data_IF_766816705312
#
_entry.id   IF_766816705312
#
_cell.length_a   1.000
_cell.length_b   1.000
_cell.length_c   1.000
_cell.angle_alpha   90.00
_cell.angle_beta   90.00
_cell.angle_gamma   90.00
#
_symmetry.space_group_name_H-M   'P 1'
#
loop_
_entity.id
_entity.type
_entity.pdbx_description
1 polymer ?
#
# COMPACT_ATOMS: atom_id res chain seq x y z
N UNK A 1 4.33 -33.79 52.37
CA UNK A 1 4.17 -33.37 51.48
C UNK A 1 4.57 -32.32 51.35
N UNK A 2 5.31 -32.30 50.14
CA UNK A 2 6.25 -30.87 49.44
C UNK A 2 4.93 -30.19 49.12
N UNK A 3 4.97 -28.83 49.07
CA UNK A 3 4.55 -27.69 48.38
C UNK A 3 4.90 -27.41 47.60
N UNK A 4 4.19 -27.39 46.41
CA UNK A 4 4.75 -27.24 45.12
C UNK A 4 4.85 -25.72 44.73
N UNK A 5 5.95 -25.28 44.49
CA UNK A 5 6.63 -23.97 44.03
C UNK A 5 5.71 -23.90 43.12
N UNK A 6 4.51 -23.42 42.88
CA UNK A 6 3.94 -22.31 41.66
C UNK A 6 5.05 -21.61 40.92
N UNK A 7 5.75 -22.27 40.32
CA UNK A 7 6.68 -21.87 38.97
C UNK A 7 6.15 -20.23 39.06
N UNK A 8 7.01 -19.39 39.20
CA UNK A 8 6.32 -17.69 38.18
C UNK A 8 6.45 -18.48 36.90
N UNK A 9 5.73 -18.09 36.02
CA UNK A 9 6.44 -18.33 34.30
C UNK A 9 7.02 -17.46 34.14
N UNK A 10 8.21 -18.03 33.16
CA UNK A 10 8.57 -16.70 32.81
C UNK A 10 8.33 -16.34 31.98
N UNK A 11 8.83 -14.70 31.88
CA UNK A 11 8.09 -13.42 31.62
C UNK A 11 9.16 -13.99 29.74
N UNK A 12 8.18 -13.67 28.72
CA UNK A 12 8.52 -13.26 27.36
C UNK A 12 9.82 -12.21 27.61
N UNK A 13 10.95 -12.55 26.61
CA UNK A 13 12.15 -11.44 26.44
C UNK A 13 12.07 -11.73 25.00
N UNK A 14 12.22 -10.34 24.24
CA UNK A 14 12.36 -10.17 22.94
C UNK A 14 13.44 -9.46 23.10
N UNK A 15 14.00 -10.01 21.33
CA UNK A 15 15.62 -9.10 21.15
C UNK A 15 15.28 -8.97 19.19
N UNK A 16 15.20 -7.20 19.19
CA UNK A 16 15.47 -7.20 17.54
C UNK A 16 16.65 -7.67 16.77
N UNK A 17 15.95 -7.78 15.60
CA UNK A 17 17.10 -8.90 14.68
C UNK A 17 16.91 -7.88 13.21
N UNK A 18 17.86 -6.55 13.21
CA UNK A 18 17.93 -5.90 12.53
C UNK A 18 18.25 -6.35 10.99
N UNK A 19 19.44 -6.97 11.30
CA UNK A 19 19.64 -7.99 10.00
C UNK A 19 19.06 -9.11 9.06
N UNK A 20 17.73 -8.92 9.55
CA UNK A 20 16.60 -10.24 9.58
C UNK A 20 15.81 -9.27 8.81
N UNK A 21 16.21 -8.87 7.37
CA UNK A 21 15.19 -8.16 6.11
C UNK A 21 14.53 -9.66 5.46
N UNK A 22 13.62 -9.24 4.58
CA UNK A 22 12.97 -10.02 3.62
C UNK A 22 13.16 -9.68 2.23
N UNK A 23 13.72 -11.11 1.38
CA UNK A 23 13.94 -11.19 -0.15
C UNK A 23 13.37 -10.28 -0.52
N UNK A 24 12.17 -10.65 -0.26
CA UNK A 24 10.66 -10.07 -1.59
C UNK A 24 10.64 -8.47 -1.31
N UNK A 25 10.90 -7.55 -0.22
CA UNK A 25 10.97 -6.39 0.18
C UNK A 25 12.27 -5.70 -0.49
N UNK A 26 13.23 -6.75 -0.77
CA UNK A 26 14.66 -6.15 -1.42
C UNK A 26 14.57 -6.20 -2.72
N UNK A 27 13.81 -7.08 -3.26
CA UNK A 27 14.11 -7.15 -4.70
C UNK A 27 13.31 -6.22 -5.51
N UNK A 28 14.59 -5.90 -6.91
CA UNK A 28 14.32 -4.42 -7.09
C UNK A 28 13.20 -4.38 -8.21
N UNK A 29 12.26 -5.43 -8.68
CA UNK A 29 10.94 -5.30 -9.25
C UNK A 29 10.03 -5.13 -8.41
N UNK A 30 10.09 -5.54 -6.87
CA UNK A 30 9.27 -5.20 -5.87
C UNK A 30 9.13 -4.15 -5.75
N UNK A 31 10.39 -3.58 -5.32
CA UNK A 31 10.69 -2.29 -4.70
C UNK A 31 10.39 -1.22 -5.92
N UNK A 32 10.91 -1.56 -7.43
CA UNK A 32 9.88 -0.79 -8.29
C UNK A 32 8.27 -0.44 -8.66
N UNK A 33 7.46 -1.85 -7.79
CA UNK A 33 6.37 -2.05 -7.36
C UNK A 33 5.96 -1.23 -6.69
N UNK A 34 6.42 -1.12 -5.46
CA UNK A 34 5.92 -0.48 -4.36
C UNK A 34 6.32 0.92 -4.10
N UNK A 35 6.92 1.69 -5.22
CA UNK A 35 7.36 2.91 -5.48
C UNK A 35 5.67 3.22 -6.25
N UNK A 36 5.66 2.55 -7.28
CA UNK A 36 4.50 2.89 -8.27
C UNK A 36 3.58 2.83 -7.19
N UNK A 37 3.15 2.07 -6.49
CA UNK A 37 1.87 1.88 -5.50
C UNK A 37 1.80 2.78 -4.81
N UNK A 38 2.78 3.92 -4.65
CA UNK A 38 3.38 4.65 -3.23
C UNK A 38 2.72 4.12 -2.24
N UNK A 39 3.63 2.69 -1.92
CA UNK A 39 4.20 1.94 -0.70
C UNK A 39 5.36 2.18 -0.10
N UNK A 40 6.54 2.26 -0.97
CA UNK A 40 7.94 2.14 -0.78
C UNK A 40 8.07 3.46 0.30
N UNK A 41 9.04 2.93 1.05
CA UNK A 41 9.16 3.84 2.44
C UNK A 41 8.30 3.92 3.53
N UNK A 42 7.25 3.23 3.68
CA UNK A 42 6.19 3.63 4.54
C UNK A 42 5.59 2.06 4.75
N UNK A 43 6.21 1.09 3.51
CA UNK A 43 5.59 -0.25 4.13
C UNK A 43 7.29 -0.72 4.34
N UNK A 44 7.07 -2.01 5.46
CA UNK A 44 7.91 -2.38 6.30
C UNK A 44 8.06 -4.08 7.07
N UNK A 45 9.06 -4.61 7.44
CA UNK A 45 8.78 -5.97 8.14
C UNK A 45 9.81 -5.83 9.13
N UNK A 46 9.84 -5.71 10.15
CA UNK A 46 10.66 -5.82 11.38
C UNK A 46 10.25 -6.88 12.32
N UNK A 47 11.72 -7.44 12.20
CA UNK A 47 11.77 -8.97 13.00
C UNK A 47 12.56 -8.86 14.21
N UNK A 48 11.90 -9.78 15.00
CA UNK A 48 12.16 -9.90 16.45
C UNK A 48 12.40 -11.39 16.64
N UNK A 49 13.29 -11.88 17.78
CA UNK A 49 13.27 -13.78 18.47
C UNK A 49 12.97 -13.75 19.89
N UNK A 50 11.85 -14.19 20.61
CA UNK A 50 11.25 -14.54 21.92
C UNK A 50 12.49 -15.47 22.62
N UNK A 51 12.04 -15.76 23.44
CA UNK A 51 12.45 -17.14 24.75
C UNK A 51 12.24 -17.90 24.82
N UNK A 52 10.27 -17.59 25.29
CA UNK A 52 9.93 -18.51 25.77
C UNK A 52 8.75 -19.55 24.42
N UNK A 53 8.03 -20.81 24.64
CA UNK A 53 7.28 -21.45 23.67
C UNK A 53 6.24 -20.41 23.69
N UNK A 54 5.82 -19.95 22.99
CA UNK A 54 4.80 -19.58 22.08
C UNK A 54 3.45 -21.04 21.96
N UNK A 55 2.19 -20.19 22.60
CA UNK A 55 0.94 -21.21 22.51
C UNK A 55 -0.11 -20.02 21.49
N UNK A 56 -0.44 -20.54 20.86
CA UNK A 56 -1.66 -19.94 20.26
C UNK A 56 -2.79 -19.17 21.10
N UNK A 57 -3.30 -20.00 21.49
CA UNK A 57 -4.46 -19.94 23.10
C UNK A 57 -4.31 -18.83 24.12
N UNK A 58 -2.98 -18.51 23.87
CA UNK A 58 -2.45 -17.62 25.03
C UNK A 58 -2.16 -16.20 24.12
N UNK A 59 -2.36 -16.15 22.81
CA UNK A 59 -2.62 -15.02 21.85
C UNK A 59 -2.33 -13.73 22.87
N UNK A 60 -3.21 -13.00 23.83
CA UNK A 60 -3.42 -12.07 24.58
C UNK A 60 -2.25 -11.46 25.16
N UNK A 61 -1.57 -12.90 26.10
CA UNK A 61 -0.28 -12.76 26.72
C UNK A 61 1.06 -12.51 26.08
N UNK A 62 1.33 -13.00 24.91
CA UNK A 62 1.95 -13.16 24.04
C UNK A 62 2.35 -11.38 23.30
N UNK A 63 1.20 -10.97 22.93
CA UNK A 63 1.20 -9.54 22.18
C UNK A 63 1.26 -8.61 23.33
N UNK A 64 0.67 -9.00 24.62
CA UNK A 64 0.57 -7.81 25.60
C UNK A 64 2.26 -7.92 26.35
N UNK A 65 3.07 -8.87 26.23
CA UNK A 65 4.77 -9.30 26.57
C UNK A 65 5.26 -8.43 25.90
N UNK A 66 4.52 -8.55 24.33
CA UNK A 66 5.64 -7.86 23.38
C UNK A 66 5.25 -6.32 23.27
N UNK A 67 4.27 -5.65 23.40
CA UNK A 67 4.05 -4.58 23.24
C UNK A 67 4.65 -3.51 24.72
N UNK A 68 5.21 -4.67 26.06
CA UNK A 68 5.32 -4.02 27.00
C UNK A 68 6.64 -4.41 27.67
N UNK A 69 7.69 -4.96 26.35
CA UNK A 69 9.08 -5.17 26.36
C UNK A 69 9.83 -3.75 25.91
N UNK A 70 11.00 -3.77 26.60
CA UNK A 70 11.33 -2.35 26.98
C UNK A 70 12.54 -2.30 25.15
N UNK A 71 12.96 -3.59 24.85
CA UNK A 71 13.42 -3.75 23.77
C UNK A 71 12.65 -3.43 22.35
N UNK A 72 11.21 -3.82 22.68
CA UNK A 72 10.35 -3.80 21.36
C UNK A 72 10.13 -2.38 21.53
N UNK A 73 9.85 -2.00 22.57
CA UNK A 73 9.48 -0.53 22.85
C UNK A 73 10.69 0.78 22.02
N UNK A 74 11.77 0.36 22.40
CA UNK A 74 12.93 1.21 21.99
C UNK A 74 12.96 1.10 20.14
N UNK A 75 12.57 -0.30 19.86
CA UNK A 75 13.66 -0.88 18.68
C UNK A 75 12.14 -0.57 17.26
N UNK A 76 11.18 -0.76 17.65
CA UNK A 76 9.33 -1.09 17.13
C UNK A 76 9.48 0.32 16.09
N UNK A 77 9.65 0.44 14.86
CA UNK A 77 9.56 1.47 14.34
C UNK A 77 7.91 1.69 13.85
N UNK A 78 6.89 2.86 13.64
CA UNK A 78 6.57 3.45 13.18
C UNK A 78 6.60 4.88 12.36
N UNK A 79 5.86 5.00 11.50
CA UNK A 79 5.40 7.03 10.97
C UNK A 79 4.56 7.19 12.04
N UNK A 80 5.74 8.60 12.10
CA UNK A 80 4.40 10.02 12.96
C UNK A 80 3.73 10.01 11.91
N UNK A 81 2.29 11.20 11.98
CA UNK A 81 1.70 11.85 10.93
C UNK A 81 2.29 12.91 9.98
N UNK A 82 3.41 12.86 10.58
CA UNK A 82 4.25 13.97 9.25
C UNK A 82 5.22 12.95 9.04
N UNK A 83 5.58 11.65 8.62
CA UNK A 83 6.12 11.28 7.80
C UNK A 83 7.44 10.74 8.02
N UNK A 84 7.62 11.01 9.15
CA UNK A 84 8.66 10.85 10.21
C UNK A 84 8.99 9.37 10.98
N UNK A 85 10.45 8.50 10.69
CA UNK A 85 10.50 7.37 11.69
C UNK A 85 10.47 7.39 13.09
N UNK A 86 9.90 7.01 13.59
CA UNK A 86 10.20 7.13 15.40
C UNK A 86 9.80 5.48 16.05
N UNK A 87 10.22 5.43 17.27
CA UNK A 87 9.61 4.07 17.78
C UNK A 87 8.84 4.69 18.35
N UNK A 88 7.93 3.11 18.79
CA UNK A 88 6.84 2.93 19.66
C UNK A 88 6.73 4.18 20.91
N UNK A 89 8.17 4.50 21.89
CA UNK A 89 8.43 5.26 22.38
C UNK A 89 7.80 5.74 23.92
N UNK A 90 6.06 5.22 23.69
CA UNK A 90 4.85 5.53 24.51
C UNK A 90 4.90 4.24 25.59
N UNK A 91 3.92 4.81 26.60
CA UNK A 91 3.63 3.29 27.51
C UNK A 91 2.33 2.60 27.23
N UNK A 92 1.96 1.98 26.05
CA UNK A 92 0.76 1.04 25.80
C UNK A 92 -0.25 0.76 27.18
N UNK A 93 -1.03 1.28 27.03
CA UNK A 93 -2.53 0.73 27.81
C UNK A 93 -3.18 -0.33 27.40
N UNK A 94 -3.87 -0.37 26.55
CA UNK A 94 -4.57 -1.67 25.92
C UNK A 94 -4.01 -1.82 24.74
N UNK A 95 -4.49 -3.04 24.57
CA UNK A 95 -3.43 -3.41 23.33
C UNK A 95 -5.29 -4.38 22.51
N UNK A 96 -5.07 -4.56 21.18
CA UNK A 96 -6.31 -5.31 20.68
C UNK A 96 -5.57 -6.26 19.84
N UNK A 97 -5.89 -7.25 19.66
CA UNK A 97 -5.29 -8.40 18.67
C UNK A 97 -5.94 -9.44 18.40
N UNK A 98 -6.33 -9.18 16.93
CA UNK A 98 -7.49 -10.05 16.37
C UNK A 98 -6.82 -11.25 15.89
N UNK A 99 -7.02 -12.54 15.63
CA UNK A 99 -6.24 -13.56 14.85
C UNK A 99 -6.92 -13.75 13.34
N UNK A 100 -6.03 -13.33 12.94
CA UNK A 100 -5.91 -13.08 10.90
C UNK A 100 -5.84 -14.87 10.56
N UNK A 101 -7.17 -15.40 10.10
CA UNK A 101 -6.56 -16.56 9.45
C UNK A 101 -5.81 -17.09 8.89
N UNK A 102 -5.15 -18.12 8.40
CA UNK A 102 -4.00 -18.24 7.49
C UNK A 102 -3.87 -19.49 7.01
N UNK A 103 -4.79 -19.86 6.64
CA UNK A 103 -5.06 -21.19 6.14
C UNK A 103 -4.66 -22.14 4.63
N UNK A 104 -4.71 -20.43 3.81
CA UNK A 104 -4.73 -20.54 2.27
C UNK A 104 -2.73 -20.84 1.34
N UNK A 105 -2.95 -22.16 1.29
CA UNK A 105 -1.34 -22.50 0.43
C UNK A 105 -1.15 -22.37 -0.76
N UNK A 106 -2.31 -21.78 -1.38
CA UNK A 106 -2.09 -21.54 -2.74
C UNK A 106 -2.39 -20.06 -3.77
N UNK A 107 -2.16 -19.40 -4.72
CA UNK A 107 -1.93 -18.71 -5.36
C UNK A 107 -3.57 -18.80 -5.88
N UNK A 108 -4.06 -20.11 -6.25
CA UNK A 108 -5.32 -20.74 -6.96
C UNK A 108 -6.52 -20.06 -6.44
N UNK A 109 -6.56 -19.63 -5.37
CA UNK A 109 -7.37 -18.95 -4.61
C UNK A 109 -8.13 -17.45 -5.01
N UNK A 110 -7.13 -17.03 -5.65
CA UNK A 110 -7.59 -16.25 -6.96
C UNK A 110 -8.07 -16.13 -8.20
N UNK A 111 -7.83 -17.42 -8.28
CA UNK A 111 -8.66 -17.57 -9.56
C UNK A 111 -9.78 -17.50 -10.05
N UNK A 112 -10.93 -17.03 -9.06
CA UNK A 112 -12.29 -16.64 -9.13
C UNK A 112 -12.46 -15.52 -9.91
N UNK A 113 -10.84 -14.59 -9.94
CA UNK A 113 -11.12 -13.25 -10.38
C UNK A 113 -11.15 -13.00 -11.53
N UNK A 114 -10.74 -14.70 -12.43
CA UNK A 114 -10.99 -14.83 -13.85
C UNK A 114 -12.01 -15.25 -14.01
N UNK A 115 -12.48 -16.49 -13.28
CA UNK A 115 -13.95 -16.79 -13.19
C UNK A 115 -15.50 -15.98 -13.58
N UNK A 116 -14.97 -14.75 -12.71
CA UNK A 116 -16.55 -14.14 -12.64
C UNK A 116 -16.21 -13.11 -13.44
N UNK A 117 -15.36 -12.92 -14.22
CA UNK A 117 -15.27 -11.09 -15.03
C UNK A 117 -14.55 -9.81 -14.76
N UNK A 118 -14.08 -10.02 -13.72
CA UNK A 118 -13.39 -9.23 -12.86
C UNK A 118 -11.97 -8.83 -13.72
N UNK A 119 -11.53 -10.34 -14.50
CA UNK A 119 -9.99 -9.98 -14.78
C UNK A 119 -10.36 -10.83 -16.39
N UNK A 120 -10.06 -10.47 -17.30
CA UNK A 120 -10.23 -11.26 -18.79
C UNK A 120 -9.18 -12.14 -18.49
N UNK A 121 -9.39 -13.08 -19.59
CA UNK A 121 -8.58 -13.75 -19.91
C UNK A 121 -6.93 -13.64 -20.20
N UNK A 122 -6.87 -12.65 -20.68
CA UNK A 122 -5.52 -12.10 -20.90
C UNK A 122 -4.62 -11.02 -19.77
N UNK A 123 -5.15 -11.57 -18.28
CA UNK A 123 -4.58 -10.87 -17.33
C UNK A 123 -5.03 -9.33 -16.87
N UNK A 124 -5.80 -8.53 -18.04
CA UNK A 124 -5.94 -7.36 -18.09
C UNK A 124 -7.41 -7.14 -16.96
N UNK A 125 -7.64 -6.33 -16.27
CA UNK A 125 -8.40 -5.90 -14.96
C UNK A 125 -9.39 -5.02 -15.97
N UNK A 126 -10.78 -5.23 -15.49
CA UNK A 126 -11.85 -4.72 -16.25
C UNK A 126 -12.13 -3.14 -15.17
N UNK A 127 -12.19 -2.29 -16.29
CA UNK A 127 -12.35 -1.09 -15.80
C UNK A 127 -13.46 -0.36 -15.40
N UNK A 128 -13.83 0.55 -14.35
CA UNK A 128 -14.95 0.78 -14.04
C UNK A 128 -15.19 2.80 -14.40
N UNK A 129 -15.96 3.27 -14.18
CA UNK A 129 -15.54 4.56 -13.90
C UNK A 129 -15.12 5.16 -12.31
N UNK A 130 -14.37 5.64 -13.11
CA UNK A 130 -13.27 6.63 -11.82
C UNK A 130 -14.36 7.53 -10.39
N UNK A 131 -13.90 6.60 -9.37
CA UNK A 131 -14.45 7.36 -8.12
C UNK A 131 -13.76 7.37 -6.63
N UNK A 132 -13.77 7.34 -5.87
CA UNK A 132 -12.41 7.78 -4.93
C UNK A 132 -14.02 6.77 -3.37
N UNK A 133 -12.96 6.36 -2.92
CA UNK A 133 -13.54 5.97 -1.48
C UNK A 133 -12.34 5.98 -0.20
N UNK A 134 -12.64 7.03 0.73
CA UNK A 134 -11.90 7.08 1.74
C UNK A 134 -10.18 8.05 1.37
N UNK A 135 -10.18 8.37 -0.16
CA UNK A 135 -9.11 8.60 -0.51
C UNK A 135 -8.25 7.79 -1.29
N UNK A 136 -9.03 6.53 -1.34
CA UNK A 136 -8.52 5.45 -2.52
C UNK A 136 -9.02 5.79 -3.63
N UNK A 137 -8.06 5.46 -5.10
CA UNK A 137 -8.66 5.81 -6.11
C UNK A 137 -9.35 4.98 -6.63
N UNK A 138 -10.69 4.21 -6.98
CA UNK A 138 -11.54 3.39 -8.04
C UNK A 138 -11.88 3.60 -9.33
N UNK A 139 -10.78 3.00 -10.17
CA UNK A 139 -10.80 2.69 -11.63
C UNK A 139 -11.14 1.61 -11.98
N UNK A 140 -11.11 0.46 -11.18
CA UNK A 140 -11.82 -0.80 -12.10
C UNK A 140 -12.16 -1.96 -11.13
N UNK A 141 -12.99 -2.81 -11.51
CA UNK A 141 -13.60 -3.73 -10.69
C UNK A 141 -13.01 -4.55 -9.56
N UNK A 142 -11.36 -4.48 -9.58
CA UNK A 142 -10.71 -5.90 -8.50
C UNK A 142 -10.89 -4.38 -7.27
N UNK A 143 -10.13 -2.97 -7.00
CA UNK A 143 -10.62 -2.21 -6.36
C UNK A 143 -12.26 -2.40 -6.49
N UNK A 144 -12.96 -2.56 -6.53
CA UNK A 144 -14.30 -2.65 -6.00
C UNK A 144 -14.77 -3.62 -5.25
N UNK A 145 -14.44 -4.96 -5.62
CA UNK A 145 -14.53 -6.25 -4.83
C UNK A 145 -13.96 -6.33 -3.77
N UNK A 146 -12.62 -5.21 -3.44
CA UNK A 146 -11.30 -5.13 -2.57
C UNK A 146 -11.87 -4.33 -1.16
N UNK A 147 -12.91 -3.29 -1.79
CA UNK A 147 -13.61 -2.34 -0.95
C UNK A 147 -14.73 -1.83 -0.76
N UNK A 148 -15.58 -2.55 -1.83
CA UNK A 148 -16.97 -1.89 -1.84
C UNK A 148 -17.94 -2.87 -1.53
N UNK A 149 -18.36 -2.77 -0.35
CA UNK A 149 -19.64 -3.55 0.19
C UNK A 149 -20.47 -3.66 -0.62
N UNK A 150 -21.21 -2.61 -1.48
CA UNK A 150 -22.10 -2.62 -2.59
C UNK A 150 -22.00 -3.11 -3.53
N UNK A 151 -20.59 -3.19 -4.30
CA UNK A 151 -20.14 -3.84 -5.74
C UNK A 151 -20.91 -5.51 -5.76
N UNK A 152 -21.31 -5.43 -7.06
CA UNK A 152 -22.07 -6.25 -7.61
C UNK A 152 -21.05 -7.96 -7.53
N UNK A 153 -20.06 -7.73 -7.69
CA UNK A 153 -18.74 -8.93 -7.60
C UNK A 153 -18.06 -8.88 -5.98
N UNK A 154 -18.96 -8.44 -4.56
CA UNK A 154 -18.36 -8.72 -3.15
C UNK A 154 -18.59 -9.94 -3.20
N UNK A 155 -18.98 -10.19 -3.25
CA UNK A 155 -19.82 -11.76 -2.31
C UNK A 155 -18.59 -13.03 -3.34
N UNK A 156 -17.79 -12.52 -4.22
CA UNK A 156 -17.21 -13.60 -5.13
C UNK A 156 -15.95 -13.88 -3.66
N UNK A 157 -15.72 -13.33 -2.83
CA UNK A 157 -15.40 -13.56 -1.45
C UNK A 157 -16.04 -14.07 -0.52
N UNK A 158 -16.15 -15.31 0.17
CA UNK A 158 -17.02 -15.20 1.38
C UNK A 158 -16.34 -14.26 2.66
N UNK A 159 -17.11 -14.03 3.29
CA UNK A 159 -16.62 -13.28 4.80
C UNK A 159 -15.17 -14.08 5.15
N UNK A 160 -15.25 -15.39 5.14
CA UNK A 160 -14.20 -16.08 6.01
C UNK A 160 -13.00 -15.84 4.73
N UNK A 161 -13.26 -15.52 3.42
CA UNK A 161 -12.17 -15.47 2.52
C UNK A 161 -11.83 -14.22 2.87
N UNK A 162 -12.29 -13.35 3.03
CA UNK A 162 -11.88 -11.80 2.78
C UNK A 162 -10.81 -11.64 4.20
N UNK A 163 -11.35 -12.68 5.72
CA UNK A 163 -10.58 -12.34 6.62
C UNK A 163 -9.36 -13.40 6.52
N UNK A 164 -9.08 -14.01 5.63
CA UNK A 164 -7.58 -15.11 5.05
C UNK A 164 -6.68 -13.88 5.16
N UNK A 165 -5.25 -14.29 5.75
CA UNK A 165 -4.39 -13.11 5.55
C UNK A 165 -3.64 -13.08 4.21
N UNK A 166 -3.84 -14.15 3.37
CA UNK A 166 -3.38 -14.23 1.89
C UNK A 166 -4.38 -13.32 0.98
N UNK A 167 -5.32 -12.71 1.68
CA UNK A 167 -6.56 -11.95 1.04
C UNK A 167 -6.08 -10.67 1.60
N UNK A 168 -5.98 -10.48 2.79
CA UNK A 168 -5.31 -9.13 3.27
C UNK A 168 -4.08 -8.33 2.67
N UNK A 169 -3.15 -9.41 2.58
CA UNK A 169 -1.91 -8.84 1.88
C UNK A 169 -2.03 -8.58 0.20
N UNK A 170 -3.07 -9.48 -0.11
CA UNK A 170 -3.37 -8.69 -1.69
C UNK A 170 -3.99 -7.99 -1.72
N UNK A 171 -4.81 -7.51 -1.00
CA UNK A 171 -5.70 -6.93 -1.05
C UNK A 171 -5.46 -5.13 -0.81
N UNK A 172 -4.08 -5.10 0.25
CA UNK A 172 -3.25 -4.24 0.46
C UNK A 172 -2.59 -3.26 -0.65
N UNK A 173 -1.83 -4.54 -1.27
CA UNK A 173 -0.94 -4.62 -2.16
C UNK A 173 -1.40 -3.64 -3.90
N UNK A 174 -2.81 -4.25 -3.50
CA UNK A 174 -4.04 -3.97 -4.89
C UNK A 174 -4.29 -1.99 -4.57
N UNK A 175 -4.64 -1.77 -2.98
CA UNK A 175 -5.25 -0.62 -2.44
C UNK A 175 -3.97 0.61 -2.74
N UNK A 176 -2.47 -0.01 -2.50
CA UNK A 176 -1.46 0.76 -2.36
C UNK A 176 -1.32 2.09 -1.59
N UNK A 177 -1.00 2.77 -1.97
CA UNK A 177 -0.82 4.40 -0.98
C UNK A 177 -1.59 5.64 -1.88
N UNK A 178 -1.40 6.57 -1.05
CA UNK A 178 -1.69 7.72 -1.29
C UNK A 178 -1.83 8.11 -2.77
N UNK A 179 -0.76 7.64 -3.63
CA UNK A 179 -0.44 8.46 -4.94
C UNK A 179 0.00 7.16 -6.23
N UNK A 180 -1.37 6.13 -5.77
CA UNK A 180 -0.63 4.60 -6.49
C UNK A 180 -1.14 4.95 -7.52
N UNK A 181 -0.03 4.56 -8.36
CA UNK A 181 0.17 4.28 -9.99
C UNK A 181 -0.76 2.77 -9.73
N UNK A 182 -1.44 2.57 -10.46
CA UNK A 182 -1.88 1.20 -10.37
C UNK A 182 -1.76 0.61 -11.59
N UNK A 183 -1.90 -1.11 -11.32
CA UNK A 183 -1.84 -1.70 -12.54
C UNK A 183 -3.03 -2.18 -13.45
N UNK A 184 -2.62 -2.03 -14.89
CA UNK A 184 -4.03 -2.48 -15.85
C UNK A 184 -3.97 -3.97 -15.94
N UNK A 185 -3.01 -4.74 -15.19
CA UNK A 185 -3.26 -6.12 -15.49
C UNK A 185 -2.99 -6.76 -14.46
N UNK A 186 -3.36 -8.07 -13.88
CA UNK A 186 -3.47 -8.74 -12.24
C UNK A 186 -2.21 -9.34 -12.22
N UNK A 187 -1.40 -9.80 -13.15
CA UNK A 187 -0.13 -10.16 -12.82
C UNK A 187 0.69 -10.03 -11.24
N UNK A 188 1.46 -9.02 -11.50
CA UNK A 188 2.12 -8.00 -10.44
C UNK A 188 1.68 -8.18 -9.02
N UNK A 189 0.01 -7.71 -9.21
CA UNK A 189 -0.29 -7.96 -7.69
C UNK A 189 -0.19 -9.25 -7.47
N UNK A 190 -0.39 -10.44 -8.29
CA UNK A 190 -0.06 -11.69 -7.69
C UNK A 190 1.22 -12.81 -7.11
N UNK A 191 2.13 -11.49 -8.00
CA UNK A 191 3.55 -12.29 -8.23
C UNK A 191 4.19 -11.90 -6.91
N UNK A 192 3.45 -10.78 -6.44
CA UNK A 192 4.31 -9.89 -5.58
C UNK A 192 3.51 -9.93 -3.96
N UNK A 193 2.49 -10.67 -3.93
CA UNK A 193 1.44 -10.97 -3.04
C UNK A 193 2.36 -12.29 -2.36
N UNK A 194 2.47 -12.99 -3.83
CA UNK A 194 3.13 -14.80 -3.65
C UNK A 194 4.52 -14.43 -2.31
N UNK A 195 5.48 -13.89 -3.40
CA UNK A 195 6.58 -13.33 -2.78
C UNK A 195 6.60 -12.82 -1.18
N UNK A 196 6.54 -12.18 -1.05
CA UNK A 196 5.95 -11.58 0.15
C UNK A 196 5.24 -12.94 1.54
N UNK A 197 4.19 -13.61 0.58
CA UNK A 197 3.65 -14.38 1.88
C UNK A 197 4.53 -15.82 1.57
N UNK A 198 5.48 -16.04 0.96
CA UNK A 198 6.09 -16.93 1.01
C UNK A 198 7.63 -16.39 1.98
N UNK A 199 7.51 -15.33 2.11
CA UNK A 199 8.90 -15.00 2.92
C UNK A 199 8.34 -14.56 4.40
N UNK A 200 7.18 -14.40 4.59
CA UNK A 200 6.34 -14.22 5.57
C UNK A 200 5.81 -15.32 6.48
N UNK A 201 5.65 -16.16 5.66
CA UNK A 201 4.31 -17.53 6.53
C UNK A 201 5.19 -18.68 6.50
N UNK A 202 5.33 -19.37 7.62
CA UNK A 202 6.10 -20.41 7.30
C UNK A 202 5.05 -21.96 7.40
N UNK A 203 5.89 -22.89 6.68
CA UNK A 203 5.13 -23.66 6.39
C UNK A 203 5.98 -25.21 6.57
N UNK A 204 6.01 -26.32 7.35
CA UNK A 204 5.84 -27.71 7.13
C UNK A 204 4.86 -28.63 6.39
N UNK A 205 5.89 -29.62 6.06
CA UNK A 205 5.11 -30.97 5.48
C UNK A 205 4.17 -32.16 6.98
N UNK A 206 3.11 -31.83 7.02
CA UNK A 206 2.13 -33.01 7.63
C UNK A 206 3.36 -34.73 7.76
N UNK A 207 3.82 -34.90 8.73
CA UNK A 207 4.75 -36.28 8.40
C UNK A 207 3.72 -37.06 8.20
N UNK A 208 2.43 -37.18 8.04
CA UNK A 208 1.75 -38.59 8.17
C UNK A 208 0.67 -38.36 6.61
N UNK A 209 -0.05 -37.15 6.17
CA UNK A 209 -0.57 -36.98 5.32
C UNK A 209 0.59 -36.24 4.30
N UNK A 210 1.21 -36.08 4.60
CA UNK A 210 2.13 -34.81 3.58
C UNK A 210 1.83 -33.89 2.63
N UNK A 211 0.51 -33.36 3.79
CA UNK A 211 0.59 -32.15 3.17
C UNK A 211 1.03 -30.93 3.61
N UNK A 212 1.15 -29.78 3.08
CA UNK A 212 1.60 -28.67 3.59
C UNK A 212 0.64 -27.82 4.60
N UNK A 213 1.19 -28.06 5.62
CA UNK A 213 0.82 -27.41 7.00
C UNK A 213 1.44 -25.56 7.16
N UNK A 214 0.19 -24.99 7.46
CA UNK A 214 1.00 -23.78 8.25
C UNK A 214 1.34 -23.56 9.49
N UNK A 215 2.31 -22.99 9.59
CA UNK A 215 2.68 -22.90 11.27
C UNK A 215 3.03 -21.82 11.74
N UNK A 216 2.59 -20.91 11.04
CA UNK A 216 2.88 -19.42 11.57
C UNK A 216 1.47 -19.19 11.94
N UNK A 217 1.52 -18.51 13.10
CA UNK A 217 0.17 -17.67 13.59
C UNK A 217 0.45 -16.31 13.29
N UNK A 218 -1.19 -15.44 12.94
CA UNK A 218 -1.11 -14.27 12.66
C UNK A 218 -2.43 -13.58 13.36
N UNK A 219 -1.50 -12.11 13.93
CA UNK A 219 -2.55 -11.40 14.39
C UNK A 219 -2.80 -9.75 14.36
N UNK A 220 -3.94 -9.61 13.47
CA UNK A 220 -3.48 -8.14 13.35
C UNK A 220 -3.79 -7.38 14.72
N UNK A 221 -3.10 -6.31 14.75
CA UNK A 221 -2.82 -5.47 16.43
C UNK A 221 -2.89 -4.11 15.99
N UNK A 222 -3.54 -3.30 17.15
CA UNK A 222 -3.64 -1.92 17.67
C UNK A 222 -2.94 -2.08 19.27
N UNK A 223 -1.86 -1.01 19.06
CA UNK A 223 -1.95 -0.64 20.56
C UNK A 223 -2.34 1.19 21.01
N UNK A 224 -2.85 1.36 21.79
CA UNK A 224 -3.43 2.35 22.60
C UNK A 224 -2.92 3.29 23.96
N UNK A 225 -2.32 4.07 23.71
CA UNK A 225 -1.89 4.97 25.25
C UNK A 225 -3.04 5.73 25.42
N UNK A 226 -2.96 6.61 26.55
CA UNK A 226 -3.59 7.93 27.02
C UNK A 226 -4.75 8.72 26.05
N UNK A 227 -3.51 8.67 24.77
CA UNK A 227 -4.06 9.59 23.92
C UNK A 227 -5.18 8.98 22.70
N UNK A 228 -5.34 8.07 23.10
CA UNK A 228 -6.10 6.92 21.65
C UNK A 228 -4.98 5.75 20.91
N UNK A 229 -5.56 5.58 19.63
CA UNK A 229 -4.57 4.56 19.02
C UNK A 229 -3.27 5.33 19.11
N UNK A 230 -2.29 4.63 19.36
CA UNK A 230 -0.70 5.00 19.31
C UNK A 230 -0.22 4.42 18.22
N UNK A 231 -0.37 2.65 17.49
CA UNK A 231 0.07 1.74 17.04
C UNK A 231 -0.85 1.24 15.75
N UNK A 232 -1.11 0.60 15.01
CA UNK A 232 0.54 1.48 13.72
C UNK A 232 0.47 2.74 13.64
N UNK A 233 -0.71 3.85 13.89
CA UNK A 233 -0.57 5.49 13.75
C UNK A 233 -2.03 5.88 14.41
N UNK A 234 -1.65 7.03 14.96
CA UNK A 234 -2.82 8.16 15.32
C UNK A 234 -4.21 8.18 14.46
N UNK A 235 -3.64 7.71 13.12
CA UNK A 235 -4.84 8.34 12.21
C UNK A 235 -5.44 6.42 11.63
N UNK A 236 -6.86 5.94 11.64
CA UNK A 236 -7.68 4.96 11.20
C UNK A 236 -7.47 4.91 10.10
N UNK A 237 -7.16 4.13 9.09
CA UNK A 237 -7.34 4.09 7.65
C UNK A 237 -7.28 2.25 7.51
N UNK A 238 -7.96 1.89 6.13
CA UNK A 238 -8.12 0.55 5.99
C UNK A 238 -6.66 -0.02 5.26
N UNK A 239 -6.03 1.12 4.92
CA UNK A 239 -4.33 0.97 4.90
C UNK A 239 -3.19 1.15 5.31
N UNK A 240 -3.89 1.91 6.78
CA UNK A 240 -2.98 1.80 7.96
C UNK A 240 -3.10 0.70 8.75
N UNK A 241 -2.68 -0.25 8.99
CA UNK A 241 -2.18 -2.14 9.58
C UNK A 241 -0.70 -2.00 10.08
N UNK A 242 -1.22 -3.03 11.14
CA UNK A 242 -0.03 -3.64 11.76
C UNK A 242 -0.46 -5.57 11.60
N UNK A 243 0.86 -6.38 11.21
CA UNK A 243 0.31 -7.81 11.51
C UNK A 243 1.36 -7.92 12.18
N UNK A 244 1.43 -8.87 13.40
CA UNK A 244 2.54 -9.91 14.17
C UNK A 244 2.28 -11.22 13.72
N UNK A 245 3.47 -11.79 12.66
CA UNK A 245 3.73 -13.24 12.28
C UNK A 245 4.40 -13.67 13.12
N UNK A 246 3.87 -14.70 13.97
CA UNK A 246 4.93 -15.74 15.15
C UNK A 246 4.72 -16.91 14.30
N UNK A 247 6.17 -17.14 14.28
CA UNK A 247 6.49 -18.22 14.16
C UNK A 247 7.52 -19.47 15.30
N UNK A 248 6.36 -20.34 15.63
CA UNK A 248 6.55 -20.40 17.29
C UNK A 248 7.99 -21.61 16.98
N UNK A 249 8.38 -22.07 15.70
CA UNK A 249 9.21 -23.27 15.91
C UNK A 249 10.58 -22.04 14.91
N UNK A 250 10.69 -21.10 14.53
CA UNK A 250 12.01 -20.07 14.36
C UNK A 250 12.02 -19.52 15.85
N UNK A 251 10.84 -18.90 16.50
CA UNK A 251 11.01 -18.53 18.21
C UNK A 251 10.92 -17.06 17.34
N UNK A 252 10.65 -16.59 16.27
CA UNK A 252 10.85 -15.29 15.69
C UNK A 252 9.04 -14.63 14.93
N UNK A 253 9.14 -13.23 15.37
CA UNK A 253 7.79 -12.78 15.18
C UNK A 253 8.39 -11.81 13.90
N UNK A 254 7.60 -11.36 12.82
CA UNK A 254 7.72 -9.99 11.90
C UNK A 254 6.50 -9.37 12.40
N UNK A 255 7.21 -8.00 12.28
CA UNK A 255 5.85 -7.00 12.38
C UNK A 255 5.85 -6.54 10.85
N UNK A 256 4.92 -7.05 10.67
CA UNK A 256 4.60 -6.27 8.94
C UNK A 256 3.73 -4.82 8.70
N UNK A 257 4.07 -3.92 8.71
CA UNK A 257 4.16 -2.97 9.15
C UNK A 257 3.53 -1.69 7.88
N UNK A 258 2.62 -1.31 7.83
CA UNK A 258 2.15 0.08 6.62
C UNK A 258 1.51 1.10 7.49
N UNK A 259 1.69 2.57 7.16
CA UNK A 259 0.81 3.58 7.70
C UNK A 259 0.52 4.36 6.30
N UNK A 260 -0.69 4.20 5.98
CA UNK A 260 -1.30 5.61 4.79
C UNK A 260 -1.28 6.97 5.34
N UNK A 261 -0.79 7.53 4.60
CA UNK A 261 -0.34 9.18 4.29
C UNK A 261 0.48 9.53 3.43
N UNK A 262 -0.36 10.62 2.83
CA UNK A 262 0.67 11.13 1.77
C UNK A 262 1.70 12.11 2.21
N UNK A 263 3.08 12.00 1.38
CA UNK A 263 3.88 12.69 1.32
C UNK A 263 4.37 12.63 0.07
N UNK A 264 4.35 13.92 -0.51
CA UNK A 264 4.71 14.47 -1.97
C UNK A 264 6.04 13.87 -2.07
N UNK A 265 6.76 13.10 -2.31
CA UNK A 265 8.23 12.95 -3.17
C UNK A 265 8.02 12.58 -4.22
N UNK A 266 8.73 14.11 -4.55
CA UNK A 266 8.91 14.45 -6.33
C UNK A 266 10.65 14.68 -6.56
N UNK A 267 10.84 13.36 -7.24
CA UNK A 267 12.43 13.58 -7.96
C UNK A 267 12.17 14.52 -9.07
N UNK A 268 13.42 15.41 -8.48
CA UNK A 268 13.54 16.34 -9.82
C UNK A 268 14.92 15.73 -10.48
N UNK A 269 15.04 15.51 -11.62
CA UNK A 269 16.51 14.90 -11.96
C UNK A 269 17.68 16.94 -12.03
N UNK A 270 18.79 16.43 -11.54
CA UNK A 270 19.67 17.36 -11.28
C UNK A 270 20.03 18.40 -12.45
N UNK A 271 19.76 18.31 -13.63
CA UNK A 271 19.82 18.53 -14.73
C UNK A 271 18.24 19.34 -14.95
N UNK A 272 17.50 19.60 -14.88
CA UNK A 272 16.07 20.25 -14.87
C UNK A 272 15.70 21.13 -14.94
N UNK A 273 16.58 21.94 -14.93
CA UNK A 273 16.61 23.51 -14.99
C UNK A 273 17.37 24.12 -16.73
N UNK A 274 18.28 23.23 -16.92
CA UNK A 274 19.11 23.24 -18.02
C UNK A 274 18.16 22.29 -19.14
N UNK A 275 17.45 21.24 -18.82
CA UNK A 275 16.27 20.45 -19.92
C UNK A 275 15.26 21.69 -20.21
N UNK A 276 14.83 22.36 -19.22
CA UNK A 276 13.83 23.62 -19.47
C UNK A 276 14.22 24.06 -20.47
N UNK A 277 15.31 25.07 -19.99
CA UNK A 277 16.16 26.29 -21.04
C UNK A 277 16.43 25.58 -22.48
N UNK A 278 17.02 24.15 -22.61
CA UNK A 278 17.31 23.17 -23.67
C UNK A 278 16.06 23.45 -24.64
N UNK A 279 14.92 22.49 -24.07
CA UNK A 279 13.49 22.81 -24.78
C UNK A 279 13.16 23.74 -25.87
N UNK A 280 12.93 25.66 -24.94
CA UNK A 280 12.91 26.54 -25.53
C UNK A 280 14.43 26.85 -26.47
N UNK A 281 15.40 26.43 -26.37
CA UNK A 281 16.21 27.06 -26.86
C UNK A 281 16.25 26.06 -28.45
N UNK A 282 15.71 24.54 -27.80
CA UNK A 282 15.81 23.79 -29.63
C UNK A 282 14.95 24.52 -30.39
N UNK A 283 13.73 25.30 -30.24
CA UNK A 283 12.62 25.80 -31.33
C UNK A 283 13.10 27.56 -31.61
N UNK A 284 13.19 28.19 -30.47
CA UNK A 284 14.03 29.46 -30.32
C UNK A 284 15.79 29.73 -31.53
N UNK A 285 16.47 29.04 -31.23
CA UNK A 285 17.42 29.27 -31.57
C UNK A 285 17.95 27.30 -32.39
N UNK A 286 17.38 27.15 -33.59
CA UNK A 286 17.67 26.04 -33.88
C UNK A 286 18.71 25.49 -34.09
N UNK A 287 20.02 26.61 -34.74
CA UNK A 287 21.24 25.45 -35.28
C UNK A 287 22.44 26.32 -33.94
N UNK A 288 21.78 26.35 -32.76
CA UNK A 288 22.29 26.83 -31.36
C UNK A 288 22.46 25.19 -30.75
N UNK A 289 21.21 24.95 -30.46
CA UNK A 289 20.71 23.40 -30.00
C UNK A 289 21.30 22.80 -29.92
N UNK A 290 22.26 21.82 -28.89
CA UNK A 290 22.68 20.42 -29.23
C UNK A 290 21.83 19.68 -28.76
N UNK A 291 20.66 19.29 -29.06
CA UNK A 291 18.93 18.91 -28.55
C UNK A 291 18.76 17.88 -30.04
N UNK A 292 18.25 16.37 -29.51
CA UNK A 292 17.83 15.11 -30.59
C UNK A 292 16.98 15.70 -31.05
N UNK A 293 17.33 16.14 -32.66
CA UNK A 293 16.11 16.06 -33.31
C UNK A 293 15.34 14.47 -33.63
N UNK A 294 14.39 14.83 -33.62
CA UNK A 294 12.58 14.41 -33.77
C UNK A 294 11.86 14.38 -35.24
N UNK A 295 11.50 13.71 -35.75
CA UNK A 295 10.28 13.94 -36.78
C UNK A 295 9.49 14.91 -35.88
N UNK A 296 9.06 15.80 -36.08
CA UNK A 296 7.95 16.63 -36.15
C UNK A 296 6.19 15.35 -36.61
N UNK A 297 5.74 15.53 -35.49
CA UNK A 297 4.25 14.72 -35.24
C UNK A 297 3.47 15.17 -36.61
N UNK A 298 3.24 15.52 -37.50
CA UNK A 298 2.56 16.24 -38.73
C UNK A 298 3.66 15.45 -39.36
N UNK A 299 4.56 15.06 -39.77
CA UNK A 299 5.25 13.67 -40.91
C UNK A 299 5.29 12.72 -40.61
N UNK A 300 4.59 12.36 -39.20
CA UNK A 300 4.15 10.92 -39.33
C UNK A 300 2.92 10.33 -39.86
N UNK A 301 2.65 9.19 -39.60
CA UNK A 301 1.95 8.30 -39.96
C UNK A 301 0.53 8.11 -38.58
N UNK A 302 0.20 9.68 -38.70
CA UNK A 302 -0.83 9.21 -37.37
C UNK A 302 -2.15 9.59 -38.33
N UNK A 303 -3.77 9.67 -37.65
CA UNK A 303 -4.90 10.32 -37.78
C UNK A 303 -4.60 11.38 -37.96
N UNK A 304 -5.86 11.99 -39.05
CA UNK A 304 -5.70 13.34 -39.21
C UNK A 304 -6.43 14.19 -37.88
N UNK A 305 -7.01 13.02 -37.38
CA UNK A 305 -7.99 13.98 -35.94
C UNK A 305 -6.77 14.42 -34.88
N UNK A 306 -5.34 13.83 -35.00
CA UNK A 306 -4.56 13.62 -33.82
C UNK A 306 -4.12 15.27 -34.30
N UNK A 307 -4.40 15.54 -35.61
CA UNK A 307 -3.95 17.56 -35.60
C UNK A 307 -4.88 18.31 -35.99
N UNK A 308 -6.57 17.99 -35.87
CA UNK A 308 -7.75 18.71 -35.88
C UNK A 308 -8.64 18.49 -34.63
N UNK A 309 -8.37 19.70 -34.08
CA UNK A 309 -9.20 19.72 -32.61
C UNK A 309 -10.67 19.30 -33.22
N UNK A 310 -11.36 18.12 -32.08
CA UNK A 310 -13.26 18.24 -32.59
C UNK A 310 -13.86 19.99 -32.32
N UNK A 311 -14.91 19.95 -33.16
CA UNK A 311 -15.89 21.12 -33.08
C UNK A 311 -16.25 21.20 -32.17
N UNK A 312 -16.63 22.72 -31.16
CA UNK A 312 -17.10 22.21 -30.07
C UNK A 312 -18.65 21.78 -30.37
N UNK A 313 -19.16 21.10 -30.07
CA UNK A 313 -20.52 20.64 -30.35
C UNK A 313 -21.60 21.58 -29.73
N UNK A 314 -22.06 22.32 -30.70
CA UNK A 314 -23.32 23.10 -29.74
C UNK A 314 -24.50 22.48 -29.39
N UNK A 315 -25.19 22.78 -28.29
CA UNK A 315 -25.93 21.82 -27.92
C UNK A 315 -27.64 21.69 -28.87
N UNK A 316 -27.35 20.68 -29.57
CA UNK A 316 -28.78 20.20 -30.08
C UNK A 316 -29.41 19.36 -29.18
N UNK A 317 -30.71 19.73 -28.46
CA UNK A 317 -31.58 19.31 -27.70
C UNK A 317 -32.46 18.15 -28.50
N UNK A 318 -32.23 16.89 -28.84
CA UNK A 318 -33.00 16.17 -29.28
C UNK A 318 -32.37 14.64 -28.38
N UNK A 319 -33.33 14.14 -27.49
CA UNK A 319 -33.30 12.78 -26.69
C UNK A 319 -33.65 11.98 -28.22
N UNK A 320 -32.28 10.96 -27.97
CA UNK A 320 -32.76 9.25 -28.26
C UNK A 320 -31.57 9.03 -27.88
N UNK A 321 -31.96 7.34 -27.69
CA UNK A 321 -30.92 6.68 -27.23
C UNK A 321 -29.65 6.44 -27.24
N UNK A 322 -28.30 6.64 -26.49
CA UNK A 322 -27.24 6.04 -26.63
C UNK A 322 -26.11 7.23 -26.13
N UNK A 323 -25.00 6.65 -25.10
CA UNK A 323 -24.16 7.22 -25.07
C UNK A 323 -23.99 8.63 -24.22
N UNK A 324 -24.24 9.17 -23.31
CA UNK A 324 -23.94 10.40 -22.82
C UNK A 324 -22.69 10.32 -22.24
N UNK A 325 -21.21 11.64 -22.78
CA UNK A 325 -20.01 11.32 -21.32
C UNK A 325 -20.81 12.48 -20.93
N UNK A 326 -20.25 12.87 -19.65
CA UNK A 326 -20.46 13.30 -18.33
C UNK A 326 -20.25 15.19 -18.81
N UNK A 327 -21.86 15.96 -18.94
CA UNK A 327 -22.11 17.15 -18.73
C UNK A 327 -21.08 18.09 -18.25
N UNK A 328 -20.15 18.73 -18.53
CA UNK A 328 -19.85 19.90 -17.93
C UNK A 328 -20.60 20.36 -16.72
N UNK A 329 -20.82 19.97 -15.64
CA UNK A 329 -20.76 20.80 -14.08
C UNK A 329 -19.50 21.29 -14.04
N UNK A 330 -18.99 22.34 -13.91
CA UNK A 330 -17.94 23.15 -13.13
C UNK A 330 -16.84 21.82 -12.24
N UNK A 331 -16.13 20.90 -12.45
CA UNK A 331 -15.36 20.44 -11.45
C UNK A 331 -14.92 21.45 -10.85
N UNK A 332 -14.85 21.96 -9.48
CA UNK A 332 -14.15 22.83 -8.57
C UNK A 332 -12.32 22.55 -8.38
N UNK A 333 -12.05 22.30 -9.43
CA UNK A 333 -10.46 22.25 -9.72
C UNK A 333 -9.85 21.97 -8.48
N UNK A 334 -9.55 21.63 -7.09
CA UNK A 334 -8.45 22.11 -6.61
C UNK A 334 -6.76 22.12 -7.82
N UNK A 335 -6.44 23.34 -7.44
CA UNK A 335 -5.10 23.48 -8.21
C UNK A 335 -3.87 23.82 -7.08
N UNK A 336 -2.54 23.03 -7.09
CA UNK A 336 -1.29 23.39 -7.03
C UNK A 336 -0.54 24.09 -7.27
N UNK A 337 -0.33 25.16 -7.30
CA UNK A 337 1.25 25.55 -8.23
C UNK A 337 2.26 25.56 -7.61
N UNK A 338 3.63 25.26 -7.75
CA UNK A 338 4.65 24.68 -7.84
C UNK A 338 5.47 26.51 -8.24
N UNK A 339 6.02 27.18 -7.19
CA UNK A 339 7.07 28.11 -7.50
C UNK A 339 8.42 27.69 -6.68
N UNK A 340 9.33 27.60 -7.92
CA UNK A 340 10.85 27.44 -7.79
C UNK A 340 11.34 29.22 -7.22
N UNK A 341 11.55 29.14 -6.30
CA UNK A 341 12.69 29.88 -6.23
C UNK A 341 14.26 29.61 -6.47
N UNK A 342 14.72 29.78 -7.63
CA UNK A 342 16.07 29.31 -8.34
C UNK A 342 17.38 29.75 -7.27
N UNK A 343 17.08 30.88 -7.04
CA UNK A 343 18.23 31.85 -6.44
C UNK A 343 18.64 31.10 -4.88
N UNK A 344 17.13 30.61 -4.30
CA UNK A 344 17.63 29.99 -2.77
C UNK A 344 17.39 28.51 -2.54
N UNK A 345 16.75 27.82 -3.68
CA UNK A 345 16.91 26.74 -3.86
C UNK A 345 15.75 25.97 -2.55
N UNK A 346 14.77 26.72 -2.92
CA UNK A 346 13.45 26.66 -2.16
C UNK A 346 12.44 26.19 -3.12
N UNK A 347 11.39 25.56 -2.58
CA UNK A 347 10.12 24.97 -3.58
C UNK A 347 9.22 25.65 -2.89
N UNK A 348 8.22 26.36 -3.06
CA UNK A 348 6.91 27.33 -2.25
C UNK A 348 5.87 26.20 -3.04
N UNK A 349 4.71 25.68 -2.56
CA UNK A 349 3.66 24.79 -2.85
C UNK A 349 2.77 25.87 -2.25
N UNK A 350 2.16 26.75 -3.53
CA UNK A 350 0.83 27.41 -3.19
C UNK A 350 -0.08 26.60 -3.40
N UNK A 351 -1.15 26.38 -2.58
CA UNK A 351 -2.26 25.36 -2.77
C UNK A 351 -3.50 26.64 -2.58
N UNK A 352 -4.39 26.12 -3.69
CA UNK A 352 -5.64 27.22 -3.71
C UNK A 352 -6.83 26.05 -3.67
N UNK A 353 -7.49 26.24 -2.29
CA UNK A 353 -8.97 25.88 -2.57
C UNK A 353 -9.83 26.93 -2.19
N UNK A 354 -10.95 26.86 -2.55
CA UNK A 354 -12.51 27.60 -2.94
C UNK A 354 -12.70 27.81 -1.33
N UNK A 355 -12.19 28.39 -0.55
CA UNK A 355 -12.71 28.25 1.12
C UNK A 355 -11.67 29.15 2.15
N UNK A 356 -10.42 29.11 1.41
CA UNK A 356 -9.63 30.29 1.96
C UNK A 356 -8.06 29.67 1.70
N UNK A 357 -7.16 31.45 1.43
CA UNK A 357 -6.20 30.55 1.31
C UNK A 357 -4.97 30.51 2.47
N UNK A 358 -4.26 29.75 2.77
CA UNK A 358 -3.46 29.44 3.75
C UNK A 358 -2.08 29.52 3.19
N UNK A 359 -1.34 30.46 3.51
CA UNK A 359 0.35 30.28 3.30
C UNK A 359 1.19 29.82 4.22
N UNK A 360 1.66 28.49 3.85
CA UNK A 360 3.19 27.72 4.35
C UNK A 360 4.14 28.00 3.97
N UNK A 361 5.00 29.09 5.04
CA UNK A 361 6.56 29.53 4.78
C UNK A 361 7.13 27.98 4.99
#
# INVERSE_FOLDING_TARGET
MSAGDEGSERRFAFRYLPQKTLPSLENRDTQGRLRKWSMHGRITVQAFSFDQHFKAYRKDEFVKAFFNDPNVSANLKLLTASGQWTTLGTKVKKIEAIVVPCTQVSMSFFDRLYSEGVVRETGHIVKCYDDYYDGIPISDELRKVLLLEDSDHFDLFSQSNREEFLFCLFKHLCLGGTLCQFEDVLGPYLETTKALYKDLVSVQKDPETKEIIITSTIFKVSAYDDNGMCYPSTKSHEQTFAYLIVDPLKRHVHVLYHSFAGHQIVHVRGDSETDLEALFNAVMNPKGANVPHTLPMRLRKLPDSFFKPPEPKAHSRQDDNGMCYPSTKSHEQTFAYLIVDPLKRHVHVLYHSFGGTLFFN
#
